data_IF_625041424710
#
_entry.id   IF_625041424710
#
_cell.length_a   1.000
_cell.length_b   1.000
_cell.length_c   1.000
_cell.angle_alpha   90.00
_cell.angle_beta   90.00
_cell.angle_gamma   90.00
#
_symmetry.space_group_name_H-M   'P 1'
#
loop_
_entity.id
_entity.type
_entity.pdbx_description
1 polymer ?
2 non-polymer ?
3 non-polymer ?
4 non-polymer ?
5 non-polymer ?
6 non-polymer ?
7 water ?
#
# COMPACT_ATOMS: atom_id res chain seq x y z
N UNK A 3 25.00 18.43 4.03
CA UNK A 3 25.37 17.04 3.75
C UNK A 3 25.08 16.13 4.94
N UNK A 4 24.60 16.72 6.04
CA UNK A 4 24.27 16.03 7.29
C UNK A 4 23.11 16.81 7.93
N UNK A 5 21.96 16.78 7.27
CA UNK A 5 20.86 17.69 7.56
C UNK A 5 20.16 17.35 8.87
N UNK A 6 19.48 18.35 9.43
CA UNK A 6 18.76 18.25 10.69
C UNK A 6 17.27 18.42 10.45
N UNK A 7 16.48 17.57 11.12
CA UNK A 7 15.03 17.66 11.16
C UNK A 7 14.62 17.91 12.59
N UNK A 8 13.56 18.71 12.78
CA UNK A 8 13.13 19.12 14.10
C UNK A 8 11.66 18.79 14.30
N UNK A 9 11.31 18.51 15.54
CA UNK A 9 9.92 18.38 15.97
C UNK A 9 9.56 19.65 16.72
N UNK A 10 8.66 20.46 16.16
CA UNK A 10 8.19 21.70 16.80
C UNK A 10 7.00 21.42 17.72
N UNK A 11 7.23 20.57 18.71
CA UNK A 11 6.28 20.33 19.77
C UNK A 11 7.06 19.82 20.97
N UNK A 12 8.13 19.08 20.68
CA UNK A 12 9.05 18.56 21.69
C UNK A 12 10.43 19.17 21.65
N UNK A 13 10.77 19.90 20.57
CA UNK A 13 12.12 20.44 20.31
C UNK A 13 13.15 19.32 20.13
N UNK A 14 12.69 18.11 19.79
CA UNK A 14 13.58 16.99 19.53
C UNK A 14 14.19 17.16 18.14
N UNK A 15 15.50 17.02 18.05
CA UNK A 15 16.24 17.20 16.80
C UNK A 15 16.99 15.92 16.46
N UNK A 16 16.80 15.44 15.24
CA UNK A 16 17.43 14.24 14.73
C UNK A 16 18.26 14.60 13.50
N UNK A 17 19.36 13.88 13.29
CA UNK A 17 20.29 14.15 12.20
C UNK A 17 20.24 13.03 11.17
N UNK A 18 20.16 13.41 9.90
CA UNK A 18 19.92 12.48 8.79
C UNK A 18 21.18 12.41 7.93
N UNK A 19 21.84 11.25 7.96
CA UNK A 19 22.87 10.93 6.97
C UNK A 19 22.42 9.91 5.95
N UNK A 20 21.32 9.18 6.23
CA UNK A 20 20.84 8.16 5.32
C UNK A 20 20.57 8.72 3.92
N UNK A 21 20.11 9.97 3.85
CA UNK A 21 19.74 10.55 2.57
C UNK A 21 20.90 10.56 1.58
N UNK A 22 22.14 10.42 2.07
CA UNK A 22 23.30 10.38 1.17
C UNK A 22 23.31 9.10 0.35
N UNK A 23 22.86 7.99 0.94
CA UNK A 23 22.73 6.72 0.23
C UNK A 23 21.61 6.75 -0.80
N UNK A 24 20.93 7.88 -0.95
CA UNK A 24 19.79 7.96 -1.85
C UNK A 24 20.25 7.94 -3.30
N UNK A 25 19.39 7.41 -4.15
CA UNK A 25 19.76 7.04 -5.50
C UNK A 25 18.84 7.74 -6.50
N UNK A 26 17.55 7.39 -6.49
CA UNK A 26 16.62 7.94 -7.46
C UNK A 26 16.33 9.42 -7.17
N UNK A 27 15.56 10.03 -8.05
CA UNK A 27 15.21 11.43 -7.95
C UNK A 27 13.80 11.61 -7.41
N UNK A 28 13.50 12.84 -6.98
CA UNK A 28 12.26 13.15 -6.26
C UNK A 28 11.23 13.91 -7.07
N UNK A 29 11.65 14.70 -8.05
CA UNK A 29 10.77 15.57 -8.79
C UNK A 29 10.95 17.03 -8.46
N UNK A 30 11.53 17.32 -7.30
CA UNK A 30 11.83 18.68 -6.92
C UNK A 30 13.17 19.11 -7.53
N UNK A 31 13.31 20.41 -7.74
CA UNK A 31 14.58 21.03 -8.10
C UNK A 31 14.92 22.10 -7.06
N UNK A 32 16.03 22.78 -7.27
CA UNK A 32 16.36 23.92 -6.43
C UNK A 32 15.35 25.06 -6.58
N UNK A 33 14.55 25.06 -7.66
CA UNK A 33 13.65 26.16 -7.98
C UNK A 33 12.19 25.77 -8.04
N UNK A 34 11.83 24.55 -7.64
CA UNK A 34 10.43 24.14 -7.55
C UNK A 34 10.36 22.91 -6.67
N UNK A 35 9.32 22.85 -5.86
CA UNK A 35 9.09 21.73 -4.98
C UNK A 35 7.78 21.09 -5.39
N UNK A 36 7.81 19.78 -5.63
CA UNK A 36 6.66 19.08 -6.14
C UNK A 36 6.15 18.06 -5.13
N UNK A 37 6.41 18.30 -3.84
CA UNK A 37 6.00 17.41 -2.78
C UNK A 37 4.51 17.17 -2.61
N UNK A 38 3.66 17.79 -3.42
CA UNK A 38 2.23 17.52 -3.35
C UNK A 38 1.65 17.07 -4.68
N UNK A 39 2.50 16.79 -5.67
CA UNK A 39 2.07 16.05 -6.85
C UNK A 39 1.78 14.61 -6.44
N UNK A 40 0.63 14.09 -6.86
CA UNK A 40 0.22 12.74 -6.48
C UNK A 40 1.18 11.68 -7.01
N UNK A 41 1.37 11.66 -8.34
CA UNK A 41 2.14 10.60 -8.99
C UNK A 41 3.54 11.09 -9.30
N UNK A 42 4.57 10.51 -8.68
CA UNK A 42 5.92 11.13 -8.70
C UNK A 42 6.79 10.70 -9.88
N UNK A 43 6.44 11.18 -11.07
CA UNK A 43 7.24 10.90 -12.27
C UNK A 43 6.92 11.89 -13.38
N UNK A 52 11.88 -1.88 -21.05
CA UNK A 52 12.75 -3.02 -20.77
C UNK A 52 14.12 -2.51 -20.29
N UNK A 53 14.69 -3.19 -19.29
CA UNK A 53 15.93 -2.76 -18.66
C UNK A 53 17.11 -3.54 -19.25
N UNK A 54 18.05 -2.82 -19.86
CA UNK A 54 19.21 -3.44 -20.50
C UNK A 54 20.11 -4.14 -19.48
N UNK A 55 20.98 -5.02 -19.99
CA UNK A 55 21.90 -5.74 -19.11
C UNK A 55 23.00 -4.82 -18.58
N UNK A 56 23.36 -3.79 -19.36
CA UNK A 56 24.33 -2.81 -18.88
C UNK A 56 23.90 -2.23 -17.53
N UNK A 57 22.65 -1.76 -17.46
CA UNK A 57 22.16 -1.12 -16.25
C UNK A 57 22.04 -2.07 -15.08
N UNK A 58 21.97 -3.38 -15.33
CA UNK A 58 21.47 -4.29 -14.30
C UNK A 58 22.52 -4.67 -13.27
N UNK A 59 23.81 -4.67 -13.62
CA UNK A 59 24.78 -5.13 -12.63
C UNK A 59 25.07 -4.10 -11.54
N UNK A 60 25.22 -2.80 -11.83
CA UNK A 60 25.33 -1.83 -10.72
C UNK A 60 24.22 -1.97 -9.70
N UNK A 61 22.97 -2.03 -10.16
CA UNK A 61 21.83 -2.21 -9.27
C UNK A 61 21.93 -3.54 -8.51
N UNK A 62 22.41 -4.59 -9.16
CA UNK A 62 22.58 -5.87 -8.48
C UNK A 62 23.69 -5.79 -7.43
N UNK A 63 24.83 -5.20 -7.79
CA UNK A 63 25.96 -5.04 -6.86
C UNK A 63 25.58 -4.13 -5.70
N UNK A 64 24.89 -3.02 -6.00
CA UNK A 64 24.44 -2.12 -4.94
C UNK A 64 23.59 -2.90 -3.94
N UNK A 65 22.55 -3.58 -4.42
CA UNK A 65 21.66 -4.33 -3.54
C UNK A 65 22.41 -5.41 -2.76
N UNK A 66 23.27 -6.18 -3.44
CA UNK A 66 23.95 -7.27 -2.76
C UNK A 66 24.92 -6.75 -1.71
N UNK A 67 25.58 -5.63 -2.00
CA UNK A 67 26.50 -5.04 -1.04
C UNK A 67 25.79 -4.60 0.23
N UNK A 68 24.54 -4.14 0.14
CA UNK A 68 23.83 -3.76 1.35
C UNK A 68 23.20 -4.96 2.04
N UNK A 69 22.89 -6.01 1.29
CA UNK A 69 22.36 -7.22 1.91
C UNK A 69 23.42 -7.93 2.74
N UNK A 70 24.66 -7.99 2.24
CA UNK A 70 25.72 -8.62 3.03
C UNK A 70 26.23 -7.70 4.13
N UNK A 71 26.19 -6.38 3.89
CA UNK A 71 26.50 -5.43 4.96
C UNK A 71 25.45 -5.46 6.06
N UNK A 72 24.36 -6.20 5.88
CA UNK A 72 23.30 -6.28 6.88
C UNK A 72 23.36 -7.54 7.73
N UNK A 73 23.84 -8.66 7.19
CA UNK A 73 24.04 -9.87 7.97
C UNK A 73 25.46 -9.94 8.54
N UNK A 74 26.18 -8.81 8.54
CA UNK A 74 27.51 -8.70 9.12
C UNK A 74 28.50 -9.64 8.43
N UNK A 75 28.42 -9.72 7.10
CA UNK A 75 29.36 -10.47 6.27
C UNK A 75 29.65 -9.68 4.99
N UNK A 76 29.94 -8.40 5.16
CA UNK A 76 30.15 -7.45 4.07
C UNK A 76 31.56 -7.61 3.51
N UNK A 77 31.65 -8.04 2.26
CA UNK A 77 32.92 -8.22 1.59
C UNK A 77 33.61 -9.54 1.82
N UNK A 78 33.05 -10.41 2.65
CA UNK A 78 33.65 -11.69 2.96
C UNK A 78 33.66 -12.55 1.70
N UNK A 79 34.06 -13.81 1.86
CA UNK A 79 34.10 -14.73 0.73
C UNK A 79 32.71 -14.99 0.18
N UNK A 80 31.73 -15.22 1.07
CA UNK A 80 30.38 -15.51 0.62
C UNK A 80 29.79 -14.33 -0.18
N UNK A 81 30.16 -13.10 0.18
CA UNK A 81 29.73 -11.95 -0.60
C UNK A 81 30.36 -11.95 -1.98
N UNK A 82 31.69 -12.01 -2.06
CA UNK A 82 32.37 -11.87 -3.34
C UNK A 82 32.03 -13.00 -4.30
N UNK A 83 31.74 -14.20 -3.79
CA UNK A 83 31.33 -15.27 -4.69
C UNK A 83 29.93 -15.02 -5.23
N UNK A 84 29.02 -14.56 -4.37
CA UNK A 84 27.68 -14.21 -4.81
C UNK A 84 27.69 -12.98 -5.71
N UNK A 85 28.65 -12.07 -5.49
CA UNK A 85 28.81 -10.95 -6.40
C UNK A 85 29.23 -11.43 -7.78
N UNK A 86 30.18 -12.37 -7.82
CA UNK A 86 30.62 -12.95 -9.08
C UNK A 86 29.57 -13.87 -9.67
N UNK A 87 28.88 -14.63 -8.83
CA UNK A 87 27.82 -15.52 -9.30
C UNK A 87 26.74 -14.74 -10.05
N UNK A 88 26.31 -13.59 -9.48
CA UNK A 88 25.28 -12.78 -10.14
C UNK A 88 25.85 -12.08 -11.36
N UNK A 89 27.09 -11.59 -11.28
CA UNK A 89 27.79 -11.07 -12.45
C UNK A 89 27.73 -12.07 -13.61
N UNK A 90 28.03 -13.34 -13.33
CA UNK A 90 28.07 -14.35 -14.38
C UNK A 90 26.69 -14.65 -14.93
N UNK A 91 25.65 -14.68 -14.07
CA UNK A 91 24.30 -14.97 -14.55
C UNK A 91 23.72 -13.79 -15.32
N UNK A 92 24.16 -12.56 -15.03
CA UNK A 92 23.72 -11.42 -15.83
C UNK A 92 24.42 -11.40 -17.18
N UNK A 93 25.67 -11.85 -17.23
CA UNK A 93 26.31 -12.11 -18.52
C UNK A 93 25.51 -13.12 -19.32
N UNK A 94 25.20 -14.26 -18.69
CA UNK A 94 24.52 -15.39 -19.30
C UNK A 94 23.14 -15.00 -19.84
N UNK A 95 22.21 -14.65 -18.95
CA UNK A 95 20.80 -14.46 -19.26
C UNK A 95 20.40 -13.00 -19.42
N UNK A 96 21.33 -12.07 -19.18
CA UNK A 96 21.04 -10.63 -19.20
C UNK A 96 20.08 -10.23 -18.07
N UNK A 97 19.70 -11.18 -17.23
CA UNK A 97 18.95 -10.94 -16.01
C UNK A 97 19.46 -11.91 -14.96
N UNK A 98 18.75 -12.05 -13.85
CA UNK A 98 19.21 -12.95 -12.79
C UNK A 98 18.06 -13.26 -11.81
N UNK A 99 18.39 -14.05 -10.79
CA UNK A 99 17.42 -14.61 -9.85
C UNK A 99 17.88 -14.35 -8.43
N UNK A 100 16.94 -13.98 -7.56
CA UNK A 100 17.25 -13.71 -6.16
C UNK A 100 17.14 -14.98 -5.35
N UNK A 101 18.08 -15.20 -4.42
CA UNK A 101 17.91 -16.22 -3.39
C UNK A 101 16.64 -15.93 -2.62
N UNK A 102 16.10 -16.98 -1.98
CA UNK A 102 14.95 -16.76 -1.10
C UNK A 102 15.28 -15.73 -0.02
N UNK A 103 16.49 -15.82 0.55
CA UNK A 103 16.92 -14.86 1.57
C UNK A 103 16.97 -13.43 1.02
N UNK A 104 17.51 -13.26 -0.19
CA UNK A 104 17.58 -11.93 -0.78
C UNK A 104 16.19 -11.39 -1.09
N UNK A 105 15.24 -12.29 -1.37
CA UNK A 105 13.88 -11.85 -1.68
C UNK A 105 13.19 -11.30 -0.42
N UNK A 106 13.41 -11.93 0.74
CA UNK A 106 12.80 -11.47 1.98
C UNK A 106 13.41 -10.15 2.44
N UNK A 107 14.74 -10.03 2.36
CA UNK A 107 15.42 -8.78 2.69
C UNK A 107 14.89 -7.62 1.85
N UNK A 108 15.02 -7.74 0.52
CA UNK A 108 14.50 -6.75 -0.40
C UNK A 108 13.07 -6.36 -0.09
N UNK A 109 12.15 -7.32 -0.12
CA UNK A 109 10.74 -7.06 0.17
C UNK A 109 10.56 -6.29 1.47
N UNK A 110 11.24 -6.73 2.53
CA UNK A 110 11.08 -6.05 3.82
C UNK A 110 11.58 -4.61 3.77
N UNK A 111 12.63 -4.35 3.00
CA UNK A 111 13.25 -3.02 2.92
C UNK A 111 12.57 -2.10 1.92
N UNK A 112 11.92 -2.65 0.89
CA UNK A 112 11.00 -1.87 0.08
C UNK A 112 9.95 -1.18 0.96
N UNK A 113 9.36 -1.94 1.90
CA UNK A 113 8.41 -1.37 2.85
C UNK A 113 9.11 -0.37 3.78
N UNK A 114 10.25 -0.76 4.33
CA UNK A 114 10.99 0.14 5.22
C UNK A 114 11.24 1.50 4.58
N UNK A 115 11.42 1.52 3.27
CA UNK A 115 11.78 2.72 2.54
C UNK A 115 10.59 3.46 1.95
N UNK A 116 9.37 2.99 2.20
CA UNK A 116 8.17 3.63 1.67
C UNK A 116 7.87 4.88 2.47
N UNK A 117 8.24 6.05 1.93
CA UNK A 117 8.20 7.27 2.72
C UNK A 117 6.78 7.73 3.02
N UNK A 118 5.79 7.29 2.25
CA UNK A 118 4.41 7.67 2.45
C UNK A 118 3.67 6.78 3.43
N UNK A 119 4.30 5.70 3.95
CA UNK A 119 3.66 4.71 4.82
C UNK A 119 3.90 5.07 6.28
N UNK A 120 2.81 5.30 7.01
CA UNK A 120 2.87 5.65 8.43
C UNK A 120 3.03 4.44 9.35
N UNK A 121 2.80 3.24 8.85
CA UNK A 121 2.85 2.05 9.70
C UNK A 121 4.18 1.32 9.70
N UNK A 122 5.25 1.94 9.22
CA UNK A 122 6.48 1.16 9.01
C UNK A 122 7.16 0.70 10.31
N UNK A 123 6.65 1.00 11.50
CA UNK A 123 7.27 0.45 12.69
C UNK A 123 7.25 -1.08 12.68
N UNK A 124 6.46 -1.66 11.78
CA UNK A 124 6.24 -3.09 11.65
C UNK A 124 7.08 -3.72 10.55
N UNK A 125 7.96 -2.93 9.91
CA UNK A 125 8.50 -3.32 8.61
C UNK A 125 9.20 -4.67 8.63
N UNK A 126 9.82 -5.06 9.76
CA UNK A 126 10.51 -6.34 9.81
C UNK A 126 9.62 -7.52 10.17
N UNK A 127 8.38 -7.27 10.63
CA UNK A 127 7.38 -8.33 10.80
C UNK A 127 6.54 -8.36 9.52
N UNK A 128 7.04 -9.11 8.55
CA UNK A 128 6.42 -9.21 7.23
C UNK A 128 6.64 -10.62 6.73
N UNK A 129 5.57 -11.24 6.23
CA UNK A 129 5.58 -12.65 5.82
C UNK A 129 5.67 -12.68 4.30
N UNK A 130 6.77 -13.20 3.78
CA UNK A 130 7.01 -13.16 2.35
C UNK A 130 6.62 -14.51 1.76
N UNK A 131 5.66 -14.48 0.83
CA UNK A 131 5.24 -15.67 0.11
C UNK A 131 5.84 -15.61 -1.28
N UNK A 132 6.66 -16.59 -1.61
CA UNK A 132 7.37 -16.66 -2.88
C UNK A 132 6.51 -17.43 -3.87
N UNK A 133 5.93 -16.71 -4.82
CA UNK A 133 5.13 -17.27 -5.90
C UNK A 133 5.86 -17.16 -7.23
N UNK A 134 7.18 -17.09 -7.18
CA UNK A 134 7.97 -17.07 -8.42
C UNK A 134 7.93 -18.39 -9.19
N UNK A 135 7.33 -19.48 -8.65
CA UNK A 135 7.14 -20.69 -9.45
C UNK A 135 5.80 -20.69 -10.20
N UNK A 136 5.00 -19.66 -10.00
CA UNK A 136 3.67 -19.59 -10.60
C UNK A 136 3.77 -19.37 -12.10
N UNK A 137 2.83 -19.97 -12.86
CA UNK A 137 2.82 -19.91 -14.31
C UNK A 137 1.47 -19.60 -14.93
N UNK A 138 0.37 -19.71 -14.18
CA UNK A 138 -0.98 -19.58 -14.73
C UNK A 138 -1.80 -18.67 -13.82
N UNK A 139 -2.85 -18.10 -14.41
CA UNK A 139 -3.74 -17.21 -13.66
C UNK A 139 -4.47 -17.97 -12.56
N UNK A 140 -4.75 -19.26 -12.76
CA UNK A 140 -5.33 -20.10 -11.72
C UNK A 140 -4.37 -20.27 -10.54
N UNK A 141 -3.09 -20.48 -10.81
CA UNK A 141 -2.12 -20.55 -9.73
C UNK A 141 -2.00 -19.25 -8.97
N UNK A 142 -2.07 -18.12 -9.69
CA UNK A 142 -2.13 -16.82 -9.03
C UNK A 142 -3.31 -16.75 -8.06
N UNK A 143 -4.51 -17.06 -8.57
CA UNK A 143 -5.70 -17.14 -7.71
C UNK A 143 -5.44 -17.98 -6.46
N UNK A 144 -4.81 -19.14 -6.63
CA UNK A 144 -4.53 -20.00 -5.48
C UNK A 144 -3.63 -19.30 -4.47
N UNK A 145 -2.46 -18.83 -4.93
CA UNK A 145 -1.55 -18.11 -4.07
C UNK A 145 -2.24 -16.92 -3.37
N UNK A 146 -3.09 -16.20 -4.10
CA UNK A 146 -3.72 -15.01 -3.54
C UNK A 146 -4.72 -15.37 -2.45
N UNK A 147 -5.47 -16.48 -2.63
CA UNK A 147 -6.38 -16.98 -1.61
C UNK A 147 -5.63 -17.34 -0.33
N UNK A 148 -4.51 -18.07 -0.47
CA UNK A 148 -3.68 -18.41 0.68
C UNK A 148 -3.11 -17.16 1.34
N UNK A 149 -2.79 -16.13 0.56
CA UNK A 149 -2.42 -14.83 1.14
C UNK A 149 -3.55 -14.27 2.00
N UNK A 150 -4.75 -14.13 1.40
CA UNK A 150 -5.88 -13.56 2.13
C UNK A 150 -6.15 -14.34 3.41
N UNK A 151 -6.22 -15.66 3.32
CA UNK A 151 -6.48 -16.43 4.53
C UNK A 151 -5.41 -16.20 5.58
N UNK A 152 -4.13 -16.36 5.20
CA UNK A 152 -3.05 -16.20 6.17
C UNK A 152 -3.05 -14.80 6.78
N UNK A 153 -3.16 -13.76 5.95
CA UNK A 153 -3.06 -12.39 6.44
C UNK A 153 -4.27 -12.00 7.30
N UNK A 154 -5.45 -12.57 7.00
CA UNK A 154 -6.63 -12.25 7.79
C UNK A 154 -6.55 -12.85 9.18
N UNK A 155 -6.32 -14.16 9.29
CA UNK A 155 -6.02 -14.81 10.57
C UNK A 155 -7.14 -14.58 11.59
N UNK A 156 -8.39 -14.72 11.15
CA UNK A 156 -9.56 -14.66 12.02
C UNK A 156 -9.74 -13.27 12.61
N UNK A 157 -9.23 -12.24 11.92
CA UNK A 157 -9.27 -10.88 12.38
C UNK A 157 -8.00 -10.40 13.04
N UNK A 158 -7.14 -11.32 13.47
CA UNK A 158 -5.85 -10.96 14.04
C UNK A 158 -4.84 -10.76 12.91
N UNK A 159 -4.98 -9.62 12.22
CA UNK A 159 -4.34 -9.45 10.92
C UNK A 159 -2.81 -9.51 11.01
N UNK A 160 -2.21 -10.05 9.95
CA UNK A 160 -0.77 -10.27 9.83
C UNK A 160 -0.31 -9.74 8.49
N UNK A 161 0.80 -9.03 8.49
CA UNK A 161 1.31 -8.44 7.25
C UNK A 161 1.98 -9.52 6.42
N UNK A 162 1.78 -9.42 5.11
CA UNK A 162 2.24 -10.42 4.16
C UNK A 162 2.36 -9.80 2.78
N UNK A 163 3.17 -10.43 1.94
CA UNK A 163 3.30 -10.04 0.54
C UNK A 163 3.47 -11.31 -0.27
N UNK A 164 2.81 -11.38 -1.43
CA UNK A 164 2.98 -12.49 -2.36
C UNK A 164 3.65 -11.97 -3.62
N UNK A 165 4.78 -12.58 -3.98
CA UNK A 165 5.67 -12.04 -5.02
C UNK A 165 5.65 -12.97 -6.22
N UNK A 166 5.11 -12.50 -7.35
CA UNK A 166 4.95 -13.26 -8.58
C UNK A 166 6.14 -13.05 -9.50
N UNK A 167 6.31 -13.92 -10.52
CA UNK A 167 7.54 -13.89 -11.33
C UNK A 167 7.91 -12.50 -11.84
N UNK A 168 9.21 -12.22 -11.79
CA UNK A 168 9.69 -10.89 -12.16
C UNK A 168 9.48 -10.65 -13.66
N UNK A 169 9.37 -9.38 -14.02
CA UNK A 169 9.35 -9.01 -15.42
C UNK A 169 10.61 -9.53 -16.08
N UNK A 170 10.49 -9.96 -17.33
CA UNK A 170 11.65 -10.38 -18.09
C UNK A 170 11.75 -9.58 -19.39
N UNK A 171 10.92 -9.94 -20.37
CA UNK A 171 10.95 -9.28 -21.66
C UNK A 171 10.12 -8.02 -21.69
N UNK A 172 9.08 -7.94 -20.84
CA UNK A 172 8.12 -6.86 -20.85
C UNK A 172 6.76 -7.24 -21.42
N UNK A 173 6.73 -8.15 -22.39
CA UNK A 173 5.48 -8.60 -22.97
C UNK A 173 4.89 -9.80 -22.24
N UNK A 174 5.57 -10.30 -21.20
CA UNK A 174 5.12 -11.46 -20.45
C UNK A 174 5.08 -11.14 -18.96
N UNK A 175 4.39 -10.04 -18.61
CA UNK A 175 4.28 -9.59 -17.23
C UNK A 175 3.13 -10.27 -16.52
N UNK A 176 3.37 -10.66 -15.26
CA UNK A 176 2.30 -11.05 -14.35
C UNK A 176 1.71 -9.79 -13.75
N UNK A 177 0.38 -9.63 -13.81
CA UNK A 177 -0.28 -8.49 -13.18
C UNK A 177 -1.58 -8.93 -12.52
N UNK A 178 -1.82 -8.40 -11.33
CA UNK A 178 -3.16 -8.31 -10.75
C UNK A 178 -3.76 -7.00 -11.22
N UNK A 179 -4.94 -7.06 -11.86
CA UNK A 179 -5.57 -5.87 -12.41
C UNK A 179 -6.43 -5.13 -11.39
N UNK A 180 -6.86 -5.80 -10.32
CA UNK A 180 -7.50 -5.11 -9.21
C UNK A 180 -6.52 -4.12 -8.57
N UNK A 181 -7.05 -2.98 -8.11
CA UNK A 181 -6.19 -2.06 -7.36
C UNK A 181 -5.92 -2.59 -5.96
N UNK A 182 -6.89 -3.31 -5.39
CA UNK A 182 -6.74 -4.05 -4.14
C UNK A 182 -7.46 -5.37 -4.31
N UNK A 183 -6.90 -6.44 -3.72
CA UNK A 183 -7.50 -7.77 -3.82
C UNK A 183 -8.97 -7.73 -3.39
N UNK A 184 -9.27 -6.94 -2.35
CA UNK A 184 -10.64 -6.82 -1.86
C UNK A 184 -11.08 -5.37 -2.05
N UNK A 185 -12.14 -5.19 -2.83
CA UNK A 185 -12.62 -3.88 -3.26
C UNK A 185 -14.10 -3.97 -3.53
N UNK A 186 -14.83 -2.90 -3.23
CA UNK A 186 -16.27 -2.87 -3.49
C UNK A 186 -16.53 -2.35 -4.90
N UNK A 187 -17.62 -2.81 -5.49
CA UNK A 187 -17.89 -2.51 -6.88
C UNK A 187 -18.53 -1.15 -7.01
N UNK A 188 -18.48 -0.60 -8.23
CA UNK A 188 -19.14 0.65 -8.54
C UNK A 188 -19.96 0.55 -9.80
N UNK A 189 -21.18 1.06 -9.77
CA UNK A 189 -22.06 1.08 -10.93
C UNK A 189 -22.69 2.46 -11.03
N UNK A 190 -22.60 3.08 -12.20
CA UNK A 190 -23.33 4.29 -12.46
C UNK A 190 -24.80 3.97 -12.78
N UNK A 191 -25.63 5.00 -12.76
CA UNK A 191 -27.07 4.80 -12.85
C UNK A 191 -27.62 5.45 -14.12
N UNK A 192 -28.92 5.29 -14.43
CA UNK A 192 -29.50 6.10 -15.52
C UNK A 192 -29.37 7.59 -15.29
N UNK A 193 -29.65 8.05 -14.08
CA UNK A 193 -29.55 9.47 -13.78
C UNK A 193 -28.11 9.96 -13.61
N UNK A 194 -27.12 9.07 -13.70
CA UNK A 194 -25.73 9.42 -13.63
C UNK A 194 -25.06 9.10 -12.31
N UNK A 195 -25.80 9.18 -11.21
CA UNK A 195 -25.25 8.89 -9.89
C UNK A 195 -24.68 7.47 -9.84
N UNK A 196 -23.99 7.15 -8.74
CA UNK A 196 -23.16 5.96 -8.66
C UNK A 196 -23.54 5.11 -7.45
N UNK A 197 -23.87 3.85 -7.70
CA UNK A 197 -24.04 2.86 -6.65
C UNK A 197 -22.69 2.22 -6.31
N UNK A 198 -22.54 1.87 -5.03
CA UNK A 198 -21.33 1.20 -4.57
C UNK A 198 -20.15 2.14 -4.35
N UNK A 199 -19.03 1.84 -4.99
CA UNK A 199 -17.83 2.65 -4.84
C UNK A 199 -17.54 3.36 -6.15
N UNK A 200 -17.67 4.70 -6.21
CA UNK A 200 -17.40 5.40 -7.48
C UNK A 200 -15.96 5.33 -7.93
N UNK A 201 -15.03 5.01 -7.03
CA UNK A 201 -13.62 4.90 -7.42
C UNK A 201 -13.39 3.78 -8.43
N UNK A 202 -14.20 2.73 -8.38
CA UNK A 202 -13.94 1.50 -9.13
C UNK A 202 -14.92 1.31 -10.28
N UNK A 203 -15.61 2.37 -10.71
CA UNK A 203 -16.64 2.27 -11.73
C UNK A 203 -16.07 1.79 -13.06
N UNK A 204 -14.85 2.19 -13.40
CA UNK A 204 -14.28 1.72 -14.66
C UNK A 204 -13.84 0.26 -14.55
N UNK A 205 -13.12 -0.09 -13.47
CA UNK A 205 -12.68 -1.47 -13.30
C UNK A 205 -13.88 -2.42 -13.21
N UNK A 206 -14.95 -2.00 -12.53
CA UNK A 206 -16.16 -2.81 -12.47
C UNK A 206 -16.71 -3.06 -13.87
N UNK A 207 -16.62 -2.05 -14.75
CA UNK A 207 -17.11 -2.25 -16.11
C UNK A 207 -16.21 -3.19 -16.90
N UNK A 208 -14.91 -3.20 -16.60
CA UNK A 208 -13.99 -4.13 -17.25
C UNK A 208 -14.33 -5.56 -16.88
N UNK A 209 -14.60 -5.82 -15.59
CA UNK A 209 -14.96 -7.16 -15.16
C UNK A 209 -16.28 -7.61 -15.79
N UNK A 210 -17.25 -6.69 -15.91
CA UNK A 210 -18.50 -7.03 -16.58
C UNK A 210 -18.24 -7.30 -18.07
N UNK A 211 -17.40 -6.46 -18.71
CA UNK A 211 -17.00 -6.69 -20.09
C UNK A 211 -16.33 -8.03 -20.29
N UNK A 212 -15.82 -8.65 -19.22
CA UNK A 212 -15.17 -9.95 -19.29
C UNK A 212 -16.04 -11.07 -18.74
N UNK A 213 -17.30 -10.80 -18.42
CA UNK A 213 -18.24 -11.84 -18.07
C UNK A 213 -18.75 -11.82 -16.65
N UNK A 214 -18.23 -10.95 -15.79
CA UNK A 214 -18.75 -10.86 -14.43
C UNK A 214 -20.23 -10.55 -14.48
N UNK A 215 -21.01 -11.35 -13.76
CA UNK A 215 -22.42 -11.06 -13.56
C UNK A 215 -22.52 -10.24 -12.27
N UNK A 216 -22.97 -9.00 -12.41
CA UNK A 216 -22.83 -8.17 -11.22
C UNK A 216 -24.07 -8.31 -10.34
N UNK A 217 -23.89 -8.41 -9.02
CA UNK A 217 -25.02 -8.36 -8.09
C UNK A 217 -25.34 -6.93 -7.68
N UNK A 218 -25.56 -6.07 -8.67
CA UNK A 218 -25.57 -4.61 -8.59
C UNK A 218 -26.10 -4.04 -7.27
N UNK A 219 -25.28 -4.13 -6.23
CA UNK A 219 -25.54 -3.43 -4.98
C UNK A 219 -24.39 -2.52 -4.58
N UNK A 220 -24.33 -2.16 -3.29
CA UNK A 220 -23.26 -1.30 -2.80
C UNK A 220 -21.98 -2.09 -2.60
N UNK A 221 -21.96 -2.93 -1.57
CA UNK A 221 -20.74 -3.54 -1.06
C UNK A 221 -20.55 -4.94 -1.65
N UNK A 222 -20.51 -4.96 -2.98
CA UNK A 222 -20.25 -6.17 -3.74
C UNK A 222 -18.75 -6.33 -3.91
N UNK A 223 -18.21 -7.43 -3.38
CA UNK A 223 -16.79 -7.69 -3.54
C UNK A 223 -16.50 -8.03 -5.00
N UNK A 224 -15.55 -7.32 -5.60
CA UNK A 224 -15.23 -7.54 -7.00
C UNK A 224 -14.48 -8.86 -7.17
N UNK A 225 -14.59 -9.48 -8.35
CA UNK A 225 -13.79 -10.67 -8.63
C UNK A 225 -12.35 -10.26 -8.90
N UNK A 226 -11.47 -11.24 -8.88
CA UNK A 226 -10.06 -11.01 -9.20
C UNK A 226 -9.85 -11.12 -10.71
N UNK A 227 -9.19 -10.10 -11.29
CA UNK A 227 -8.70 -10.16 -12.66
C UNK A 227 -7.19 -10.43 -12.60
N UNK A 228 -6.77 -11.60 -13.08
CA UNK A 228 -5.39 -12.03 -12.96
C UNK A 228 -4.78 -12.28 -14.33
N UNK A 229 -3.64 -11.63 -14.60
CA UNK A 229 -2.89 -11.78 -15.84
C UNK A 229 -1.60 -12.53 -15.56
N UNK A 230 -1.38 -13.64 -16.26
CA UNK A 230 -0.25 -14.52 -15.99
C UNK A 230 0.65 -14.58 -17.22
N UNK A 231 1.94 -14.29 -17.02
CA UNK A 231 2.97 -14.37 -18.07
C UNK A 231 2.50 -13.71 -19.37
N UNK A 232 1.85 -12.56 -19.23
CA UNK A 232 1.46 -11.77 -20.37
C UNK A 232 0.16 -12.15 -21.03
N UNK A 233 -0.50 -13.22 -20.59
CA UNK A 233 -1.73 -13.65 -21.24
C UNK A 233 -2.93 -12.83 -20.75
N UNK A 234 -3.94 -12.72 -21.61
CA UNK A 234 -5.16 -12.02 -21.27
C UNK A 234 -5.70 -12.47 -19.91
N UNK A 235 -6.18 -11.56 -19.07
CA UNK A 235 -6.53 -11.92 -17.69
C UNK A 235 -7.89 -12.59 -17.58
N UNK A 236 -8.07 -13.30 -16.46
CA UNK A 236 -9.16 -14.25 -16.26
C UNK A 236 -9.80 -14.04 -14.90
N UNK A 237 -11.13 -14.15 -14.84
CA UNK A 237 -11.88 -13.81 -13.64
C UNK A 237 -11.94 -14.97 -12.65
N UNK A 238 -11.74 -14.67 -11.37
CA UNK A 238 -11.90 -15.63 -10.28
C UNK A 238 -12.53 -14.94 -9.09
N UNK A 239 -13.47 -15.63 -8.43
CA UNK A 239 -14.21 -15.11 -7.29
C UNK A 239 -13.63 -15.69 -6.00
N UNK A 240 -12.97 -14.85 -5.21
CA UNK A 240 -12.51 -15.14 -3.85
C UNK A 240 -13.63 -15.86 -3.10
N UNK A 241 -13.35 -17.00 -2.47
CA UNK A 241 -14.38 -17.66 -1.65
C UNK A 241 -14.87 -16.71 -0.57
N UNK A 242 -16.17 -16.43 -0.54
CA UNK A 242 -16.69 -15.40 0.39
C UNK A 242 -16.34 -15.64 1.84
N UNK A 243 -16.11 -16.89 2.24
CA UNK A 243 -15.72 -17.18 3.62
C UNK A 243 -14.35 -16.59 3.95
N UNK A 244 -13.53 -16.31 2.94
CA UNK A 244 -12.24 -15.70 3.15
C UNK A 244 -12.29 -14.18 3.19
N UNK A 245 -13.41 -13.57 2.82
CA UNK A 245 -13.56 -12.11 2.84
C UNK A 245 -14.21 -11.73 4.16
N UNK A 246 -13.37 -11.32 5.13
CA UNK A 246 -13.87 -10.86 6.42
C UNK A 246 -14.35 -9.41 6.32
N UNK A 247 -15.49 -9.13 6.93
CA UNK A 247 -16.12 -7.83 6.83
C UNK A 247 -16.65 -7.41 8.20
N UNK A 248 -16.65 -6.10 8.40
CA UNK A 248 -17.00 -5.47 9.68
C UNK A 248 -18.21 -4.56 9.48
N UNK A 249 -19.39 -4.91 9.99
CA UNK A 249 -20.52 -3.99 9.93
C UNK A 249 -20.30 -2.84 10.90
N UNK A 250 -20.60 -1.63 10.43
CA UNK A 250 -20.23 -0.40 11.13
C UNK A 250 -21.41 0.06 11.95
N UNK A 251 -21.22 0.13 13.26
CA UNK A 251 -22.23 0.66 14.17
C UNK A 251 -21.57 1.70 15.07
N UNK A 252 -22.40 2.52 15.67
CA UNK A 252 -21.90 3.53 16.59
C UNK A 252 -22.16 3.11 18.04
N UNK A 253 -21.28 3.49 18.96
CA UNK A 253 -21.49 3.14 20.38
C UNK A 253 -22.58 3.95 21.05
N UNK A 254 -23.16 4.94 20.36
CA UNK A 254 -24.22 5.78 20.91
C UNK A 254 -25.44 5.77 19.99
N UNK A 255 -25.24 6.07 18.72
CA UNK A 255 -26.33 6.35 17.79
C UNK A 255 -26.81 5.03 17.18
N UNK A 256 -27.94 4.54 17.66
CA UNK A 256 -28.45 3.27 17.15
C UNK A 256 -28.98 3.36 15.73
N UNK A 257 -29.23 4.56 15.20
CA UNK A 257 -29.54 4.68 13.79
C UNK A 257 -28.32 4.47 12.90
N UNK A 258 -27.13 4.53 13.48
CA UNK A 258 -25.91 4.28 12.71
C UNK A 258 -25.88 2.87 12.16
N UNK A 259 -26.51 1.91 12.85
CA UNK A 259 -26.73 0.59 12.26
C UNK A 259 -27.59 0.71 11.00
N UNK A 260 -28.71 1.42 11.10
CA UNK A 260 -29.60 1.62 9.98
C UNK A 260 -28.91 2.29 8.79
N UNK A 261 -27.80 3.00 9.04
CA UNK A 261 -26.99 3.49 7.94
C UNK A 261 -26.49 2.34 7.06
N UNK A 262 -26.25 1.18 7.66
CA UNK A 262 -26.01 -0.04 6.90
C UNK A 262 -24.68 -0.09 6.20
N UNK A 263 -23.64 0.54 6.76
CA UNK A 263 -22.32 0.53 6.16
C UNK A 263 -21.49 -0.63 6.71
N UNK A 264 -20.50 -1.03 5.91
CA UNK A 264 -19.59 -2.11 6.27
C UNK A 264 -18.33 -1.97 5.43
N UNK A 265 -17.20 -2.36 6.00
CA UNK A 265 -15.96 -2.37 5.25
C UNK A 265 -15.27 -3.71 5.44
N UNK A 266 -14.26 -3.93 4.63
CA UNK A 266 -13.52 -5.19 4.71
C UNK A 266 -12.31 -5.03 5.61
N UNK A 267 -11.91 -6.15 6.22
CA UNK A 267 -10.84 -6.10 7.19
C UNK A 267 -9.48 -5.86 6.58
N UNK A 268 -9.20 -6.47 5.42
CA UNK A 268 -7.85 -6.60 4.91
C UNK A 268 -7.59 -5.60 3.79
N UNK A 269 -6.74 -4.59 4.02
CA UNK A 269 -6.25 -3.74 2.92
C UNK A 269 -5.05 -4.40 2.26
N UNK A 270 -5.19 -4.72 0.98
CA UNK A 270 -4.19 -5.53 0.29
C UNK A 270 -4.02 -4.92 -1.09
N UNK A 271 -2.92 -4.22 -1.28
CA UNK A 271 -2.72 -3.35 -2.43
C UNK A 271 -1.97 -4.14 -3.47
N UNK A 272 -2.54 -4.23 -4.67
CA UNK A 272 -2.09 -5.21 -5.64
C UNK A 272 -1.60 -4.62 -6.95
N UNK A 273 -1.61 -3.29 -7.10
CA UNK A 273 -1.37 -2.65 -8.38
C UNK A 273 -0.01 -1.98 -8.47
N UNK A 274 0.87 -2.20 -7.49
CA UNK A 274 2.16 -1.55 -7.44
C UNK A 274 3.27 -2.49 -7.93
N UNK A 275 4.48 -1.94 -8.02
CA UNK A 275 5.64 -2.60 -8.58
C UNK A 275 6.74 -2.64 -7.54
N UNK A 276 7.23 -3.84 -7.24
CA UNK A 276 8.30 -4.04 -6.27
C UNK A 276 9.64 -4.15 -7.01
N UNK A 277 10.57 -3.25 -6.67
CA UNK A 277 11.90 -3.18 -7.28
C UNK A 277 12.93 -3.71 -6.29
N UNK A 278 13.64 -4.78 -6.66
CA UNK A 278 14.72 -5.34 -5.86
C UNK A 278 15.94 -5.56 -6.75
N UNK A 279 17.09 -5.06 -6.31
CA UNK A 279 18.33 -5.09 -7.07
C UNK A 279 18.19 -5.01 -8.58
N UNK A 280 17.43 -4.03 -9.07
CA UNK A 280 17.20 -3.89 -10.50
C UNK A 280 16.14 -4.80 -11.07
N UNK A 281 15.63 -5.76 -10.32
CA UNK A 281 14.59 -6.64 -10.82
C UNK A 281 13.22 -6.05 -10.53
N UNK A 282 12.24 -6.39 -11.38
CA UNK A 282 10.93 -5.74 -11.37
C UNK A 282 9.84 -6.78 -11.24
N UNK A 283 9.15 -6.76 -10.10
CA UNK A 283 8.05 -7.67 -9.81
C UNK A 283 6.75 -6.87 -9.98
N UNK A 284 6.12 -7.03 -11.14
CA UNK A 284 4.92 -6.29 -11.54
C UNK A 284 3.65 -6.78 -10.85
N UNK A 285 3.71 -7.88 -10.14
CA UNK A 285 2.59 -8.37 -9.35
C UNK A 285 3.13 -8.74 -7.99
N UNK A 286 2.70 -8.01 -6.98
CA UNK A 286 3.31 -8.17 -5.66
C UNK A 286 2.35 -7.76 -4.55
N UNK A 287 1.12 -8.27 -4.54
CA UNK A 287 0.11 -7.76 -3.60
C UNK A 287 0.59 -7.81 -2.15
N UNK A 288 0.41 -6.69 -1.45
CA UNK A 288 0.89 -6.57 -0.08
C UNK A 288 -0.25 -6.09 0.81
N UNK A 289 -0.24 -6.57 2.06
CA UNK A 289 -1.36 -6.33 2.96
C UNK A 289 -0.86 -6.11 4.38
N UNK A 290 -1.56 -5.21 5.08
CA UNK A 290 -1.32 -5.04 6.50
C UNK A 290 -2.64 -4.91 7.23
N UNK A 291 -2.92 -3.74 7.79
CA UNK A 291 -4.24 -3.45 8.32
C UNK A 291 -4.51 -1.97 8.10
N UNK A 292 -5.70 -1.55 8.51
CA UNK A 292 -6.14 -0.19 8.25
C UNK A 292 -5.76 0.70 9.42
N UNK A 293 -5.23 1.88 9.11
CA UNK A 293 -5.50 3.02 9.97
C UNK A 293 -6.95 3.41 9.79
N UNK A 294 -7.60 3.78 10.90
CA UNK A 294 -9.04 4.03 10.87
C UNK A 294 -9.45 5.10 9.88
N UNK A 295 -8.60 6.09 9.63
CA UNK A 295 -9.06 7.22 8.83
C UNK A 295 -9.17 6.89 7.36
N UNK A 296 -8.42 5.90 6.87
CA UNK A 296 -8.56 5.53 5.48
C UNK A 296 -10.01 5.25 5.14
N UNK A 297 -10.72 4.53 6.02
CA UNK A 297 -12.13 4.21 5.80
C UNK A 297 -13.03 5.35 6.23
N UNK A 298 -12.89 5.75 7.50
CA UNK A 298 -13.83 6.72 8.08
C UNK A 298 -13.81 8.06 7.36
N UNK A 299 -12.64 8.53 6.95
CA UNK A 299 -12.49 9.87 6.37
C UNK A 299 -12.54 9.81 4.84
N UNK A 300 -11.60 9.06 4.25
CA UNK A 300 -11.41 9.06 2.81
C UNK A 300 -12.44 8.18 2.09
N UNK A 301 -12.46 6.86 2.40
CA UNK A 301 -13.43 5.96 1.76
C UNK A 301 -14.86 6.47 1.96
N UNK A 302 -15.20 6.86 3.17
CA UNK A 302 -16.58 7.20 3.48
C UNK A 302 -16.95 8.65 3.15
N UNK A 303 -16.00 9.58 3.18
CA UNK A 303 -16.35 11.00 3.11
C UNK A 303 -15.70 11.79 1.99
N UNK A 304 -14.75 11.23 1.24
CA UNK A 304 -14.36 11.89 -0.01
C UNK A 304 -15.58 12.11 -0.88
N UNK A 305 -15.72 13.34 -1.41
CA UNK A 305 -16.85 13.67 -2.27
C UNK A 305 -17.00 12.64 -3.38
N UNK A 306 -15.89 12.27 -4.03
CA UNK A 306 -15.90 11.33 -5.14
C UNK A 306 -15.91 9.87 -4.68
N UNK A 307 -16.07 9.60 -3.38
CA UNK A 307 -16.16 8.23 -2.88
C UNK A 307 -17.56 7.94 -2.35
N UNK A 308 -17.70 7.38 -1.14
CA UNK A 308 -19.04 7.00 -0.67
C UNK A 308 -19.86 8.21 -0.21
N UNK A 309 -19.20 9.22 0.36
CA UNK A 309 -19.80 10.55 0.50
C UNK A 309 -21.05 10.50 1.39
N UNK A 310 -20.80 10.25 2.68
CA UNK A 310 -21.87 10.03 3.65
C UNK A 310 -21.96 11.16 4.67
N UNK A 311 -21.19 12.25 4.50
CA UNK A 311 -21.34 13.40 5.40
C UNK A 311 -22.73 14.00 5.31
N UNK A 312 -23.30 14.02 4.10
CA UNK A 312 -24.69 14.44 3.91
C UNK A 312 -25.63 13.66 4.83
N UNK A 313 -25.59 12.34 4.74
CA UNK A 313 -26.58 11.49 5.41
C UNK A 313 -26.35 11.40 6.91
N UNK A 314 -25.09 11.38 7.35
CA UNK A 314 -24.82 11.28 8.77
C UNK A 314 -25.20 12.57 9.47
N UNK A 315 -24.97 13.71 8.83
CA UNK A 315 -25.36 14.99 9.42
C UNK A 315 -26.87 15.09 9.55
N UNK A 316 -27.61 14.56 8.56
CA UNK A 316 -29.06 14.57 8.64
C UNK A 316 -29.54 13.84 9.89
N UNK A 317 -29.10 12.58 10.04
CA UNK A 317 -29.54 11.77 11.16
C UNK A 317 -29.06 12.34 12.50
N UNK A 318 -27.95 13.07 12.49
CA UNK A 318 -27.51 13.76 13.70
C UNK A 318 -28.33 15.01 13.98
N UNK A 319 -29.14 15.45 13.01
CA UNK A 319 -29.90 16.70 13.10
C UNK A 319 -28.95 17.88 13.34
N UNK A 320 -28.32 18.36 12.27
CA UNK A 320 -27.32 19.42 12.36
C UNK A 320 -27.73 20.60 11.50
N UNK A 321 -27.15 21.76 11.84
CA UNK A 321 -27.27 22.97 11.04
C UNK A 321 -26.54 22.79 9.71
N UNK A 322 -27.25 22.31 8.68
CA UNK A 322 -26.63 22.03 7.38
C UNK A 322 -26.76 23.18 6.38
N UNK A 323 -27.23 24.35 6.84
CA UNK A 323 -27.34 25.52 5.97
C UNK A 323 -26.03 26.31 5.90
N UNK A 324 -25.37 26.49 7.04
CA UNK A 324 -24.15 27.29 7.11
C UNK A 324 -22.93 26.39 7.01
N UNK A 325 -22.00 26.76 6.13
CA UNK A 325 -20.70 26.09 6.06
C UNK A 325 -19.98 26.16 7.40
N UNK A 326 -20.12 27.29 8.11
CA UNK A 326 -19.37 27.65 9.29
C UNK A 326 -19.94 27.07 10.58
N UNK A 327 -20.91 26.15 10.51
CA UNK A 327 -21.33 25.43 11.70
C UNK A 327 -20.46 24.21 11.98
N UNK A 328 -19.51 23.90 11.08
CA UNK A 328 -18.64 22.72 11.21
C UNK A 328 -19.45 21.43 11.37
N UNK A 329 -20.63 21.39 10.76
CA UNK A 329 -21.42 20.16 10.77
C UNK A 329 -20.70 19.05 10.00
N UNK A 330 -19.91 19.40 8.99
CA UNK A 330 -19.09 18.39 8.32
C UNK A 330 -18.06 17.81 9.27
N UNK A 331 -17.31 18.67 9.96
CA UNK A 331 -16.34 18.21 10.94
C UNK A 331 -16.99 17.36 12.03
N UNK A 332 -18.22 17.73 12.40
CA UNK A 332 -18.90 17.04 13.48
C UNK A 332 -19.27 15.62 13.08
N UNK A 333 -19.87 15.47 11.89
CA UNK A 333 -20.26 14.15 11.40
C UNK A 333 -19.06 13.28 11.04
N UNK A 334 -17.92 13.89 10.72
CA UNK A 334 -16.73 13.12 10.39
C UNK A 334 -16.12 12.45 11.62
N UNK A 335 -16.12 13.16 12.76
CA UNK A 335 -15.59 12.56 13.99
C UNK A 335 -16.41 11.35 14.40
N UNK A 336 -17.74 11.47 14.37
CA UNK A 336 -18.59 10.33 14.76
C UNK A 336 -18.38 9.14 13.84
N UNK A 337 -18.23 9.40 12.54
CA UNK A 337 -18.05 8.32 11.57
C UNK A 337 -16.77 7.55 11.85
N UNK A 338 -15.72 8.25 12.30
CA UNK A 338 -14.47 7.55 12.60
C UNK A 338 -14.49 6.93 14.00
N UNK A 339 -15.29 7.46 14.94
CA UNK A 339 -15.49 6.76 16.21
C UNK A 339 -16.17 5.41 15.96
N UNK A 340 -17.15 5.38 15.06
CA UNK A 340 -17.90 4.17 14.75
C UNK A 340 -17.03 3.12 14.04
N UNK A 341 -16.23 3.54 13.07
CA UNK A 341 -15.39 2.60 12.34
C UNK A 341 -14.42 1.91 13.29
N UNK A 342 -13.72 2.69 14.13
CA UNK A 342 -12.85 2.15 15.15
C UNK A 342 -13.60 1.18 16.05
N UNK A 343 -14.69 1.68 16.65
CA UNK A 343 -15.49 0.88 17.57
C UNK A 343 -15.91 -0.44 16.94
N UNK A 344 -16.49 -0.40 15.73
CA UNK A 344 -16.97 -1.61 15.08
C UNK A 344 -15.84 -2.62 14.92
N UNK A 345 -14.69 -2.17 14.40
CA UNK A 345 -13.56 -3.06 14.13
C UNK A 345 -13.04 -3.72 15.41
N UNK A 346 -12.95 -2.95 16.51
CA UNK A 346 -12.39 -3.49 17.75
C UNK A 346 -13.36 -4.43 18.46
N UNK A 347 -14.66 -4.19 18.34
CA UNK A 347 -15.65 -5.05 18.97
C UNK A 347 -15.70 -6.42 18.31
N UNK A 348 -15.26 -6.52 17.05
CA UNK A 348 -15.21 -7.76 16.31
C UNK A 348 -13.82 -8.40 16.35
N UNK A 349 -12.90 -7.88 17.15
CA UNK A 349 -11.54 -8.40 17.25
C UNK A 349 -10.79 -8.35 15.92
N UNK A 350 -11.12 -7.39 15.06
CA UNK A 350 -10.45 -7.20 13.78
C UNK A 350 -9.45 -6.06 13.91
N UNK A 351 -8.20 -6.34 13.55
CA UNK A 351 -7.10 -5.41 13.76
C UNK A 351 -7.31 -4.11 13.00
N UNK A 352 -7.27 -2.99 13.75
CA UNK A 352 -7.32 -1.64 13.20
C UNK A 352 -6.50 -0.76 14.13
N UNK A 353 -6.10 0.43 13.65
CA UNK A 353 -5.31 1.36 14.41
C UNK A 353 -5.86 2.77 14.20
N UNK A 354 -5.89 3.57 15.28
CA UNK A 354 -6.41 4.91 15.19
C UNK A 354 -5.27 5.87 14.84
N UNK A 355 -5.62 7.02 14.24
CA UNK A 355 -4.59 7.92 13.73
C UNK A 355 -3.67 8.45 14.84
N UNK A 356 -4.12 8.47 16.09
CA UNK A 356 -3.26 8.91 17.20
C UNK A 356 -2.22 7.85 17.55
N UNK A 357 -2.69 6.62 17.83
CA UNK A 357 -1.76 5.53 18.07
C UNK A 357 -0.80 5.32 16.90
N UNK A 358 -1.33 5.36 15.67
CA UNK A 358 -0.48 5.11 14.50
C UNK A 358 0.56 6.22 14.32
N UNK A 359 0.14 7.48 14.49
CA UNK A 359 1.13 8.54 14.27
C UNK A 359 2.13 8.64 15.41
N UNK A 360 1.72 8.29 16.63
CA UNK A 360 2.71 8.23 17.71
C UNK A 360 3.77 7.16 17.41
N UNK A 361 3.33 5.98 16.97
CA UNK A 361 4.29 4.90 16.70
C UNK A 361 5.28 5.29 15.60
N UNK A 362 4.85 6.11 14.64
CA UNK A 362 5.74 6.51 13.57
C UNK A 362 6.86 7.44 14.07
N UNK A 363 6.52 8.38 14.96
CA UNK A 363 7.57 9.20 15.56
C UNK A 363 8.55 8.33 16.32
N UNK A 364 8.03 7.35 17.08
CA UNK A 364 8.91 6.41 17.77
C UNK A 364 9.69 5.57 16.78
N UNK A 365 9.05 5.20 15.66
CA UNK A 365 9.76 4.51 14.59
C UNK A 365 10.84 5.39 13.99
N UNK A 366 10.51 6.66 13.76
CA UNK A 366 11.48 7.60 13.20
C UNK A 366 12.72 7.70 14.07
N UNK A 367 12.54 7.70 15.41
CA UNK A 367 13.67 7.83 16.31
C UNK A 367 14.60 6.62 16.18
N UNK A 368 14.02 5.44 15.99
CA UNK A 368 14.81 4.24 15.85
C UNK A 368 15.61 4.25 14.55
N UNK A 369 14.99 4.72 13.46
CA UNK A 369 15.68 4.73 12.17
C UNK A 369 16.83 5.73 12.16
N UNK A 370 16.64 6.93 12.72
CA UNK A 370 17.73 7.90 12.75
C UNK A 370 18.89 7.41 13.60
N UNK A 371 18.63 6.52 14.56
CA UNK A 371 19.65 6.06 15.50
C UNK A 371 20.42 4.86 14.95
N UNK A 372 19.72 3.79 14.58
CA UNK A 372 20.38 2.58 14.09
C UNK A 372 20.48 2.54 12.57
N UNK A 373 20.03 3.58 11.86
CA UNK A 373 20.11 3.60 10.40
C UNK A 373 20.57 4.91 9.81
N UNK A 374 20.54 6.03 10.55
CA UNK A 374 20.96 7.30 10.03
C UNK A 374 19.87 8.14 9.41
N UNK A 375 18.62 7.71 9.47
CA UNK A 375 17.53 8.49 8.94
C UNK A 375 16.33 7.63 8.61
N UNK A 376 15.30 8.28 8.10
CA UNK A 376 14.05 7.62 7.73
C UNK A 376 13.29 8.48 6.73
N UNK A 377 13.31 8.14 5.45
CA UNK A 377 12.61 8.95 4.44
C UNK A 377 11.13 9.01 4.78
N UNK A 378 10.58 10.22 4.78
CA UNK A 378 9.19 10.41 5.16
C UNK A 378 8.56 11.54 4.35
N UNK A 379 7.33 11.31 3.90
CA UNK A 379 6.56 12.22 3.07
C UNK A 379 5.45 12.80 3.94
N UNK A 380 5.68 14.01 4.46
CA UNK A 380 4.74 14.66 5.36
C UNK A 380 3.34 14.75 4.75
N UNK A 381 3.25 15.08 3.45
CA UNK A 381 1.95 15.28 2.82
C UNK A 381 1.08 14.05 3.00
N UNK A 382 1.71 12.85 3.06
CA UNK A 382 1.03 11.57 3.20
C UNK A 382 1.03 11.02 4.63
N UNK A 383 2.04 11.32 5.44
CA UNK A 383 2.07 10.80 6.80
C UNK A 383 1.01 11.45 7.68
N UNK A 384 0.77 12.75 7.50
CA UNK A 384 -0.18 13.43 8.39
C UNK A 384 -1.59 12.96 8.06
N UNK A 385 -2.38 12.54 9.05
CA UNK A 385 -3.70 11.92 8.77
C UNK A 385 -4.68 12.93 8.17
N UNK A 386 -5.70 12.47 7.46
CA UNK A 386 -6.60 13.38 6.74
C UNK A 386 -7.70 14.00 7.60
N UNK A 387 -7.61 13.90 8.92
CA UNK A 387 -8.43 14.66 9.86
C UNK A 387 -7.53 14.97 11.05
N UNK A 388 -7.86 16.06 11.75
CA UNK A 388 -7.26 16.38 13.04
C UNK A 388 -5.74 16.41 13.00
N UNK A 389 -5.20 16.92 11.89
CA UNK A 389 -3.77 16.95 11.64
C UNK A 389 -2.90 17.31 12.82
N UNK A 390 -3.13 18.47 13.44
CA UNK A 390 -2.15 19.02 14.38
C UNK A 390 -2.31 18.48 15.80
N UNK A 391 -3.44 17.83 16.13
CA UNK A 391 -3.53 17.17 17.43
C UNK A 391 -2.84 15.82 17.45
N UNK A 392 -2.20 15.34 16.23
CA UNK A 392 -1.30 14.19 16.14
C UNK A 392 0.14 14.66 16.01
N UNK A 393 1.09 13.92 16.58
CA UNK A 393 2.47 14.41 16.68
C UNK A 393 3.24 14.47 15.37
N UNK A 394 2.71 13.90 14.30
CA UNK A 394 3.41 13.97 13.02
C UNK A 394 3.22 15.31 12.32
N UNK A 395 2.16 16.06 12.65
CA UNK A 395 2.00 17.39 12.06
C UNK A 395 3.22 18.26 12.35
N UNK A 396 3.75 18.14 13.57
CA UNK A 396 4.78 19.00 14.11
C UNK A 396 6.18 18.49 13.88
N UNK A 397 6.33 17.48 13.01
CA UNK A 397 7.61 16.80 12.81
C UNK A 397 8.11 17.07 11.39
N UNK A 398 9.24 17.75 11.29
CA UNK A 398 9.90 17.91 10.01
C UNK A 398 10.39 16.56 9.50
N UNK A 399 10.15 16.30 8.23
CA UNK A 399 10.52 15.04 7.60
C UNK A 399 11.28 15.29 6.31
N UNK A 400 12.45 14.65 6.15
CA UNK A 400 13.14 14.66 4.87
C UNK A 400 12.65 13.51 3.99
N UNK A 401 12.19 13.85 2.77
CA UNK A 401 11.79 12.86 1.78
C UNK A 401 12.91 12.64 0.77
N UNK A 402 13.20 11.36 0.51
CA UNK A 402 14.16 10.95 -0.50
C UNK A 402 13.88 9.49 -0.83
N UNK A 403 14.33 9.04 -2.00
CA UNK A 403 13.98 7.74 -2.55
C UNK A 403 15.15 6.78 -2.32
N UNK A 404 14.90 5.71 -1.57
CA UNK A 404 15.86 4.63 -1.39
C UNK A 404 15.35 3.37 -2.08
N UNK A 405 16.27 2.44 -2.35
CA UNK A 405 15.89 1.18 -2.96
C UNK A 405 16.46 0.03 -2.13
N UNK A 406 15.77 -1.13 -2.06
CA UNK A 406 14.49 -1.55 -2.68
C UNK A 406 13.30 -0.63 -2.38
N UNK A 407 12.29 -0.66 -3.26
CA UNK A 407 11.19 0.28 -3.18
C UNK A 407 9.95 -0.29 -3.84
N UNK A 408 8.79 0.25 -3.43
CA UNK A 408 7.54 0.06 -4.16
C UNK A 408 7.32 1.26 -5.07
N UNK A 409 6.91 1.00 -6.30
CA UNK A 409 6.69 2.03 -7.28
C UNK A 409 5.29 1.89 -7.87
N UNK A 410 4.77 3.00 -8.36
CA UNK A 410 3.55 2.98 -9.15
C UNK A 410 3.87 2.44 -10.53
N UNK A 411 2.84 1.91 -11.17
CA UNK A 411 2.95 1.41 -12.54
C UNK A 411 1.63 1.69 -13.21
N UNK A 412 1.61 1.85 -14.53
CA UNK A 412 0.34 2.11 -15.22
C UNK A 412 -0.63 0.94 -15.09
N UNK A 413 -1.90 1.26 -15.23
CA UNK A 413 -2.93 0.22 -15.23
C UNK A 413 -2.78 -0.66 -16.46
N UNK A 414 -2.83 -1.99 -16.32
CA UNK A 414 -2.48 -2.86 -17.46
C UNK A 414 -3.46 -2.79 -18.63
N UNK A 415 -4.67 -2.27 -18.47
CA UNK A 415 -5.59 -2.20 -19.58
C UNK A 415 -5.27 -1.07 -20.56
N UNK A 416 -4.30 -0.23 -20.23
CA UNK A 416 -3.73 0.72 -21.18
C UNK A 416 -2.45 0.18 -21.83
N UNK A 417 -1.74 -0.71 -21.14
CA UNK A 417 -0.46 -1.23 -21.64
C UNK A 417 -0.66 -2.41 -22.58
N UNK A 418 -1.60 -3.29 -22.25
CA UNK A 418 -1.58 -4.68 -22.71
C UNK A 418 -1.99 -4.81 -24.18
N UNK A 419 -1.30 -5.71 -24.88
CA UNK A 419 -1.65 -6.09 -26.23
C UNK A 419 -2.72 -7.18 -26.14
N UNK A 420 -3.94 -6.84 -26.51
CA UNK A 420 -5.10 -7.68 -26.30
C UNK A 420 -5.32 -8.66 -27.46
N UNK A 421 -6.10 -9.71 -27.19
CA UNK A 421 -6.48 -10.70 -28.19
C UNK A 421 -7.95 -11.08 -28.06
X LIG B 1 0.97 3.86 2.53
X LIG B 1 -0.73 2.41 6.82
X LIG B 1 1.45 -1.90 5.99
X LIG B 1 3.63 -0.23 1.98
X LIG B 1 0.19 3.82 3.68
X LIG B 1 -0.89 4.71 4.05
X LIG B 1 -1.37 4.32 5.24
X LIG B 1 -0.60 3.15 5.67
X LIG B 1 -2.53 4.99 6.02
X LIG B 1 -1.41 5.90 3.20
X LIG B 1 -2.00 5.32 1.92
X LIG B 1 -3.26 6.06 1.59
X LIG B 1 -3.72 6.87 2.44
X LIG B 1 -3.81 5.83 0.48
X LIG B 1 -0.29 1.11 6.99
X LIG B 1 -0.56 0.24 8.11
X LIG B 1 0.06 -0.92 7.90
X LIG B 1 0.73 -0.88 6.60
X LIG B 1 -1.36 0.57 9.39
X LIG B 1 -0.02 -2.10 8.91
X LIG B 1 1.05 -2.82 9.22
X LIG B 1 2.19 -1.87 4.83
X LIG B 1 2.90 -2.98 4.20
X LIG B 1 3.52 -2.52 3.07
X LIG B 1 3.20 -1.11 2.96
X LIG B 1 2.87 -4.38 4.82
X LIG B 1 4.41 -3.21 2.02
X LIG B 1 4.82 -4.49 2.09
X LIG B 1 3.04 1.00 1.75
X LIG B 1 3.14 1.79 0.53
X LIG B 1 2.39 2.91 0.70
X LIG B 1 1.79 2.86 2.02
X LIG B 1 3.98 1.35 -0.69
X LIG B 1 2.11 4.15 -0.20
X LIG B 1 2.43 4.10 -1.68
X LIG B 1 1.60 5.12 -2.42
X LIG B 1 2.18 6.14 -2.84
X LIG B 1 0.37 4.89 -2.60
X LIG B 1 0.34 2.90 4.69
X LIG B 1 0.50 0.39 6.08
X LIG B 1 2.40 -0.77 4.04
X LIG B 1 2.21 1.69 2.63
X LIG B 1 1.71 1.25 4.59
X LIG C 1 -2.11 11.37 1.85
X LIG C 1 -2.58 10.09 1.92
X LIG C 1 -2.22 9.31 2.98
X LIG C 1 -3.36 9.60 0.94
X LIG C 1 -3.71 10.36 -0.12
X LIG C 1 -4.45 9.88 -1.01
X LIG C 1 -3.23 11.66 -0.22
X LIG C 1 -2.42 12.16 0.79
X LIG C 1 -3.54 12.42 -1.29
X LIG C 1 -1.96 13.44 0.71
X LIG C 1 -2.67 13.57 -1.61
X LIG C 1 -2.39 14.36 -0.34
X LIG C 1 -3.31 14.48 -2.66
X LIG C 1 -4.57 14.85 -2.10
X LIG C 1 -2.51 15.75 -2.96
X LIG C 1 -3.10 16.54 -4.12
X LIG C 1 -1.14 15.44 -3.25
X LIG D 1 0.78 0.85 13.50
X LIG D 1 -0.39 0.41 13.65
X LIG D 1 1.13 1.95 13.98
X LIG D 1 1.76 0.06 12.69
X LIG E 1 10.26 19.48 -2.48
X LIG F 1 -2.78 1.48 1.82
X LIG F 1 -0.81 1.45 0.42
X LIG F 1 -3.49 2.04 0.76
X LIG F 1 -2.89 2.30 -0.46
X LIG F 1 -1.54 2.01 -0.63
X LIG F 1 -3.92 4.83 -3.08
X LIG F 1 -3.44 6.28 -3.13
X LIG F 1 -3.69 2.91 -1.60
X LIG F 1 -1.42 1.20 1.64
X LIG F 1 -0.82 -2.45 3.60
X LIG F 1 -1.57 -2.71 2.45
X LIG F 1 -2.59 -1.78 2.35
X LIG F 1 -2.44 -0.96 3.44
X LIG F 1 -3.17 0.27 3.89
X LIG F 1 -3.92 6.99 -4.38
X LIG F 1 -3.28 6.79 -5.60
X LIG F 1 -3.72 7.45 -6.74
X LIG F 1 -4.81 8.31 -6.66
X LIG F 1 -5.46 8.51 -5.44
X LIG F 1 -5.01 7.85 -4.30
X LIG F 1 -9.93 11.35 -4.28
X LIG F 1 -10.51 11.51 -5.53
X LIG F 1 -9.76 10.81 -6.46
X LIG F 1 -8.74 10.23 -5.74
X LIG F 1 -7.60 9.35 -6.11
X LIG F 1 -3.56 0.38 5.09
X LIG F 1 -3.42 1.27 3.02
X LIG F 1 -3.00 4.10 -2.17
X LIG F 1 -7.70 8.64 -7.15
X LIG F 1 -6.52 9.35 -5.32
X LIG F 1 -1.36 -1.33 4.22
X LIG F 1 -8.82 10.54 -4.40
#
# INVERSE_FOLDING_TARGET
CPRFLKVKNWETDVVLTDTLHLKSTLETGCTEHICMGSIMLPSQHTRKPEDVATKDQLFPLAKEFLDQYYSSIKRFGSKAHMDRLEEVNKEIESTSTYQLKDTELIYGAKHAWRNASRCVGRIQWSKLQVFDARDCTTAHGMFNYICNHVKYATNKGNLRSAITIFPQRTDGKHDFRVWNSQLIRYAGYKQPDGSTLGDPANVQFTEICIQQGWKAPRGRFDVLPLLLQANGNDPELFQIPPELVLEVPIRHPKFDWFKDLGLKWYGLPAVSNMLLEIGGLEFSACPFSGWYMGTEIGVRDYCDNSRYNILEEVAKKMDLDMRKTSSLWKDQALVEINIAVLYSFQSDKVTIVDHHSATESFIKHMENEYRCRGGCPADWVWIVPPMSGSITPVFHQEMLNYRLTPSFEYQPDPWNTHVWKG
HEM CHA CHB CHC CHD C1A C2A C3A C4A CMA CAA CBA CGA O1A O2A C1B C2B C3B C4B CMB CAB CBB C1C C2C C3C C4C CMC CAC CBC C1D C2D C3D C4D CMD CAD CBD CGD O1D O2D NA NB NC ND FE
H4B N1 C2 N2 N3 C4 O4 C4A C8A N5 N8 C6 C7 C9 O9 C10 C11 O10
ACT C O OXT CH3
ZN ZN
A1BT6 C11 C13 C16 C15 C14 C19 C20 C17 C12 C02 C03 C04 C05 C06 C21 C22 C23 C24 C25 C26 C32 C33 C34 C35 C36 N07 N08 N18 N37 N38 O01 O31
#
